data_IF_089389789366
#
_entry.id   IF_089389789366
#
_cell.length_a   1.000
_cell.length_b   1.000
_cell.length_c   1.000
_cell.angle_alpha   90.00
_cell.angle_beta   90.00
_cell.angle_gamma   90.00
#
_symmetry.space_group_name_H-M   'P 1'
#
loop_
_entity.id
_entity.type
_entity.pdbx_description
1 polymer ?
#
# COMPACT_ATOMS: atom_id res chain seq x y z
N UNK A 1 -66.80 28.61 9.28
CA UNK A 1 -67.09 29.09 8.02
C UNK A 1 -66.09 28.62 7.00
N UNK A 2 -66.02 27.69 6.31
CA UNK A 2 -67.25 26.25 5.52
C UNK A 2 -66.52 26.45 3.89
N UNK A 3 -66.07 25.71 3.71
CA UNK A 3 -66.55 24.66 3.20
C UNK A 3 -66.47 25.26 1.16
N UNK A 4 -65.70 24.26 0.53
CA UNK A 4 -66.06 23.67 -0.99
C UNK A 4 -66.36 24.35 -2.01
N UNK A 5 -65.64 23.61 -2.95
CA UNK A 5 -65.86 23.28 -4.52
C UNK A 5 -65.91 24.27 -5.52
N UNK A 6 -64.95 24.44 -6.36
CA UNK A 6 -65.51 24.16 -7.96
C UNK A 6 -64.25 23.57 -8.87
N UNK A 7 -64.82 22.21 -8.89
CA UNK A 7 -64.59 21.30 -10.25
C UNK A 7 -65.02 22.18 -11.55
N UNK A 8 -63.92 22.12 -12.22
CA UNK A 8 -64.26 21.61 -14.18
C UNK A 8 -63.44 22.21 -15.00
N UNK A 9 -62.72 21.39 -15.46
CA UNK A 9 -62.35 21.38 -17.16
C UNK A 9 -61.66 22.29 -18.03
N UNK A 10 -60.39 22.50 -18.70
CA UNK A 10 -60.18 22.59 -19.68
C UNK A 10 -58.44 21.07 -20.12
N UNK A 11 -58.58 20.58 -20.60
CA UNK A 11 -57.66 19.87 -21.47
C UNK A 11 -57.16 20.63 -22.68
N UNK A 12 -55.93 20.11 -22.80
CA UNK A 12 -55.16 20.48 -23.59
C UNK A 12 -53.56 21.36 -23.59
N UNK A 13 -52.83 19.95 -24.03
CA UNK A 13 -51.70 20.11 -25.13
C UNK A 13 -50.54 19.48 -23.97
N UNK A 14 -50.12 18.16 -24.11
CA UNK A 14 -49.02 17.84 -23.58
C UNK A 14 -47.90 17.56 -25.14
N UNK A 15 -46.78 18.81 -24.39
CA UNK A 15 -45.39 18.50 -25.51
C UNK A 15 -44.56 18.00 -24.59
N UNK A 16 -45.05 16.39 -24.58
CA UNK A 16 -43.64 15.57 -24.31
C UNK A 16 -42.14 15.97 -24.15
N UNK A 17 -41.32 16.46 -23.42
CA UNK A 17 -40.21 16.38 -23.63
C UNK A 17 -39.39 15.45 -23.11
N UNK A 18 -39.52 14.73 -23.96
CA UNK A 18 -38.89 12.98 -23.94
C UNK A 18 -37.26 13.55 -23.57
N UNK A 19 -37.02 13.51 -22.61
CA UNK A 19 -35.22 13.32 -22.48
C UNK A 19 -34.94 12.20 -22.35
N UNK A 20 -34.23 11.41 -23.60
CA UNK A 20 -33.76 10.61 -23.54
C UNK A 20 -32.72 10.47 -22.96
N UNK A 21 -32.69 9.74 -21.56
CA UNK A 21 -31.19 8.88 -20.85
C UNK A 21 -30.90 8.36 -21.80
N UNK A 22 -29.07 8.53 -22.25
CA UNK A 22 -28.49 7.74 -22.66
C UNK A 22 -27.71 5.94 -21.79
N UNK A 23 -28.84 5.28 -22.45
CA UNK A 23 -28.74 4.11 -22.13
C UNK A 23 -27.52 3.52 -22.75
N UNK A 24 -26.39 3.57 -21.46
CA UNK A 24 -24.99 2.75 -22.36
C UNK A 24 -25.37 1.09 -22.14
N UNK A 25 -26.06 0.96 -23.27
CA UNK A 25 -25.64 -0.12 -23.80
C UNK A 25 -24.13 -0.91 -23.04
N UNK A 26 -24.28 -1.65 -22.42
CA UNK A 26 -22.25 -2.15 -22.53
C UNK A 26 -22.57 -3.51 -23.04
N UNK A 27 -22.26 -3.25 -24.25
CA UNK A 27 -21.60 -4.28 -25.25
C UNK A 27 -20.69 -3.75 -25.65
N UNK A 28 -19.12 -4.29 -24.62
CA UNK A 28 -18.07 -4.08 -24.71
C UNK A 28 -17.70 -5.46 -24.44
N UNK A 29 -17.22 -6.05 -25.72
CA UNK A 29 -16.35 -7.27 -25.93
C UNK A 29 -14.84 -7.05 -24.62
N UNK A 30 -15.04 -7.47 -23.35
CA UNK A 30 -13.95 -7.20 -22.88
C UNK A 30 -13.05 -7.75 -23.27
N UNK A 31 -11.68 -6.50 -23.50
CA UNK A 31 -10.54 -7.35 -24.50
C UNK A 31 -10.31 -8.29 -23.39
N UNK A 32 -9.98 -9.40 -24.46
CA UNK A 32 -8.33 -10.35 -23.80
C UNK A 32 -7.46 -10.09 -23.13
N UNK A 33 -6.58 -8.90 -22.88
CA UNK A 33 -6.17 -8.86 -22.00
C UNK A 33 -6.88 -8.22 -20.96
N UNK A 34 -7.99 -8.20 -20.21
CA UNK A 34 -8.68 -7.51 -19.38
C UNK A 34 -8.41 -8.32 -18.31
N UNK A 35 -8.51 -9.90 -19.36
CA UNK A 35 -8.58 -11.10 -17.97
C UNK A 35 -7.58 -11.93 -17.48
N UNK A 36 -6.02 -11.91 -17.52
CA UNK A 36 -4.92 -12.40 -17.12
C UNK A 36 -3.84 -11.63 -16.39
N UNK A 37 -4.90 -10.53 -15.35
CA UNK A 37 -3.98 -10.43 -14.33
C UNK A 37 -3.84 -11.09 -12.99
N UNK A 38 -2.67 -11.70 -12.82
CA UNK A 38 -2.08 -12.90 -11.96
C UNK A 38 -1.23 -12.39 -10.89
N UNK A 39 -0.49 -13.49 -9.77
CA UNK A 39 0.81 -12.95 -9.50
C UNK A 39 1.44 -13.63 -10.62
N UNK A 40 1.62 -13.99 -11.60
CA UNK A 40 2.75 -14.05 -12.70
C UNK A 40 3.00 -12.76 -13.73
N UNK A 41 2.14 -11.89 -13.99
CA UNK A 41 1.59 -11.12 -14.88
C UNK A 41 1.42 -9.64 -14.37
N UNK A 42 1.25 -9.11 -13.57
CA UNK A 42 0.86 -7.45 -12.98
C UNK A 42 1.31 -6.49 -14.06
N UNK A 43 0.49 -5.56 -14.23
CA UNK A 43 1.02 -4.13 -14.73
C UNK A 43 2.14 -3.86 -14.01
N UNK A 44 3.09 -2.71 -14.64
CA UNK A 44 3.91 -1.92 -13.44
C UNK A 44 3.02 -0.87 -13.17
N UNK A 45 1.87 -1.27 -11.80
CA UNK A 45 1.40 -0.10 -11.42
C UNK A 45 2.33 0.87 -10.57
N UNK A 46 1.96 2.14 -10.98
CA UNK A 46 2.41 3.29 -9.91
C UNK A 46 1.53 3.86 -9.22
N UNK A 47 1.76 4.48 -7.99
CA UNK A 47 0.98 5.15 -7.41
C UNK A 47 1.80 5.39 -5.62
N UNK A 48 0.54 5.40 -4.58
CA UNK A 48 0.71 5.81 -3.55
C UNK A 48 0.49 5.15 -2.37
N UNK A 49 1.23 5.25 -1.15
CA UNK A 49 0.37 4.65 0.08
C UNK A 49 -0.61 5.63 0.60
N UNK A 50 -1.97 5.49 0.77
CA UNK A 50 -3.01 6.44 1.26
C UNK A 50 -3.60 5.97 2.69
N UNK A 51 -3.36 6.70 4.09
CA UNK A 51 -3.01 6.22 5.41
C UNK A 51 -4.40 6.47 6.00
N UNK A 52 -5.68 6.43 5.28
CA UNK A 52 -6.55 6.41 6.03
C UNK A 52 -7.31 5.64 7.05
N UNK A 53 -6.34 4.55 7.34
CA UNK A 53 -6.95 3.56 8.34
C UNK A 53 -5.55 3.06 8.47
N UNK A 54 -4.84 4.03 8.59
CA UNK A 54 -3.57 3.86 9.39
C UNK A 54 -3.63 4.55 11.10
N UNK A 55 -4.11 3.44 11.64
CA UNK A 55 -4.59 3.34 12.75
C UNK A 55 -3.12 3.61 13.86
N UNK A 56 -2.72 4.04 14.98
CA UNK A 56 -1.89 3.83 16.08
C UNK A 56 -2.40 4.12 17.25
N UNK A 57 -2.28 3.44 18.30
CA UNK A 57 -2.72 3.86 19.75
C UNK A 57 -2.18 4.89 20.11
N UNK A 58 -2.72 5.67 21.03
CA UNK A 58 -2.21 6.70 21.62
C UNK A 58 -1.65 7.95 21.14
N UNK A 59 -1.61 7.75 20.02
CA UNK A 59 -1.54 8.79 18.92
C UNK A 59 -2.81 9.70 18.49
N UNK A 60 -3.16 11.08 18.30
CA UNK A 60 -4.42 11.29 17.58
C UNK A 60 -4.66 11.57 16.11
N UNK A 61 -3.70 10.73 15.59
CA UNK A 61 -3.81 10.25 14.15
C UNK A 61 -4.89 9.17 14.17
N UNK A 62 -5.87 8.98 14.77
CA UNK A 62 -6.98 7.87 14.31
C UNK A 62 -7.63 8.33 12.54
N UNK A 63 -7.19 6.82 12.02
CA UNK A 63 -7.50 6.95 10.31
C UNK A 63 -8.46 8.20 9.93
N UNK A 64 -7.94 9.06 9.04
CA UNK A 64 -9.02 9.65 8.61
C UNK A 64 -9.83 8.73 7.58
N UNK A 65 -11.12 9.45 7.17
CA UNK A 65 -11.81 8.57 5.39
C UNK A 65 -10.41 8.57 4.90
N UNK A 66 -11.24 7.87 3.97
CA UNK A 66 -10.44 8.11 2.25
C UNK A 66 -10.94 9.48 1.89
N UNK A 67 -9.80 10.15 1.19
CA UNK A 67 -10.97 11.36 0.95
C UNK A 67 -10.66 11.21 -1.24
N UNK A 68 -11.99 11.24 -1.27
CA UNK A 68 -12.28 11.33 -2.49
C UNK A 68 -11.13 11.81 -3.69
N UNK A 69 -10.47 12.79 -3.07
CA UNK A 69 -9.64 13.84 -3.50
C UNK A 69 -8.64 13.32 -3.85
N UNK A 70 -7.24 12.54 -3.38
CA UNK A 70 -6.61 11.82 -3.47
C UNK A 70 -6.47 10.67 -4.73
N UNK A 71 -7.82 10.05 -5.15
CA UNK A 71 -8.15 9.27 -5.95
C UNK A 71 -8.22 9.58 -7.34
N UNK A 72 -9.03 10.96 -7.23
CA UNK A 72 -9.26 11.67 -8.73
C UNK A 72 -7.95 12.59 -8.84
N UNK A 73 -7.22 12.98 -7.90
CA UNK A 73 -5.42 13.64 -8.20
C UNK A 73 -4.83 12.61 -8.96
N UNK A 74 -4.66 11.29 -8.56
CA UNK A 74 -3.60 10.14 -8.97
C UNK A 74 -4.21 9.97 -10.23
N UNK A 75 -5.48 9.60 -10.63
CA UNK A 75 -6.30 9.52 -11.41
C UNK A 75 -5.34 10.19 -12.80
N UNK A 76 -5.78 11.78 -12.34
CA UNK A 76 -5.46 12.88 -13.35
C UNK A 76 -3.99 12.89 -13.34
N UNK A 77 -3.14 12.50 -12.34
CA UNK A 77 -1.90 12.37 -12.51
C UNK A 77 -1.37 11.37 -13.26
N UNK A 78 -2.20 10.35 -13.86
CA UNK A 78 -1.81 9.00 -14.53
C UNK A 78 -1.45 7.93 -13.16
N UNK A 79 -1.94 8.14 -12.29
CA UNK A 79 -1.25 6.98 -11.56
C UNK A 79 -2.23 6.00 -11.36
N UNK A 80 -2.00 4.64 -11.39
CA UNK A 80 -3.26 3.23 -11.17
C UNK A 80 -2.95 2.58 -10.09
N UNK A 81 -2.37 2.83 -8.98
CA UNK A 81 -2.45 1.97 -7.85
C UNK A 81 -2.29 2.45 -6.61
N UNK A 82 -3.22 2.20 -5.68
CA UNK A 82 -2.98 2.86 -3.98
C UNK A 82 -2.98 1.67 -3.18
N UNK A 83 -1.62 1.48 -2.13
CA UNK A 83 -2.07 1.34 -1.23
C UNK A 83 -2.10 1.47 -0.15
N UNK A 84 -2.93 0.71 0.51
CA UNK A 84 -3.94 0.88 1.70
C UNK A 84 -3.49 0.37 2.84
N UNK A 85 -2.27 0.85 3.95
CA UNK A 85 -1.71 -0.10 5.29
C UNK A 85 -2.94 0.31 6.01
N UNK A 86 -3.57 -0.65 6.10
CA UNK A 86 -4.66 -0.88 7.50
C UNK A 86 -4.22 -1.74 8.82
N UNK A 87 -4.69 -0.91 9.80
CA UNK A 87 -4.39 -1.59 10.95
C UNK A 87 -5.69 -2.37 11.32
N UNK A 88 -6.06 -3.42 11.80
CA UNK A 88 -6.61 -4.28 12.57
C UNK A 88 -7.41 -3.66 13.79
N UNK A 89 -6.77 -3.11 14.73
CA UNK A 89 -7.49 -2.03 15.19
C UNK A 89 -8.33 -1.11 14.83
N UNK A 90 -8.58 -0.55 13.61
CA UNK A 90 -9.88 0.16 13.22
C UNK A 90 -10.95 -0.89 13.45
N UNK A 91 -11.14 -2.28 13.22
CA UNK A 91 -12.11 -2.87 13.27
C UNK A 91 -11.97 -3.79 13.60
N UNK A 92 -11.21 -4.56 14.55
CA UNK A 92 -11.05 -5.58 15.26
C UNK A 92 -10.60 -4.91 17.12
N UNK A 93 -10.96 -6.20 17.67
CA UNK A 93 -10.72 -5.58 18.78
C UNK A 93 -9.26 -6.46 19.81
N UNK A 94 -8.38 -5.93 20.64
CA UNK A 94 -7.20 -5.95 20.66
C UNK A 94 -7.33 -7.05 22.05
N UNK A 95 -8.37 -7.26 22.80
CA UNK A 95 -8.73 -8.22 24.06
C UNK A 95 -9.59 -9.17 23.46
N UNK A 96 -10.35 -8.93 22.17
CA UNK A 96 -10.74 -10.56 21.54
C UNK A 96 -10.88 -9.97 20.13
N UNK A 97 -9.53 -10.70 19.50
CA UNK A 97 -9.56 -10.74 18.56
C UNK A 97 -10.41 -11.83 17.30
N UNK A 98 -11.14 -12.28 17.65
CA UNK A 98 -12.89 -13.09 17.27
C UNK A 98 -13.32 -11.95 16.58
N UNK A 99 -13.48 -10.64 17.49
CA UNK A 99 -14.79 -9.74 16.99
C UNK A 99 -14.01 -8.73 15.87
N UNK A 100 -14.78 -8.56 14.56
CA UNK A 100 -15.06 -7.80 13.75
C UNK A 100 -15.65 -6.53 13.55
N UNK A 101 -15.43 -5.67 13.78
CA UNK A 101 -16.94 -4.49 13.53
C UNK A 101 -16.81 -4.19 12.16
N UNK A 102 -18.46 -4.38 11.42
CA UNK A 102 -18.36 -3.78 9.93
C UNK A 102 -18.48 -2.60 10.20
N UNK A 103 -18.90 -1.73 10.83
CA UNK A 103 -19.04 -0.07 10.63
C UNK A 103 -17.63 0.13 10.41
N UNK A 104 -16.62 -0.06 10.78
CA UNK A 104 -15.32 0.81 10.33
C UNK A 104 -14.98 0.31 8.75
N UNK A 105 -15.58 -0.97 8.37
CA UNK A 105 -15.22 -2.09 7.07
C UNK A 105 -16.10 -0.89 5.82
N UNK A 106 -16.94 -0.16 6.53
CA UNK A 106 -17.51 0.26 5.33
C UNK A 106 -16.46 1.65 4.16
N UNK A 107 -15.76 1.68 5.26
CA UNK A 107 -14.70 3.04 4.51
C UNK A 107 -13.74 2.51 3.67
N UNK A 108 -13.55 1.04 3.98
CA UNK A 108 -12.69 0.05 3.33
C UNK A 108 -13.27 -0.25 1.76
N UNK A 109 -14.48 -0.32 1.90
CA UNK A 109 -15.68 -0.52 0.56
C UNK A 109 -15.64 0.62 0.02
N UNK A 110 -15.34 1.90 -0.15
CA UNK A 110 -15.40 2.59 -0.02
C UNK A 110 -14.37 3.47 -0.82
N UNK A 111 -13.43 2.99 -0.27
CA UNK A 111 -12.34 2.84 -0.39
C UNK A 111 -11.73 2.37 -2.23
N UNK A 112 -12.80 0.59 -1.98
CA UNK A 112 -12.28 0.26 -3.25
C UNK A 112 -13.54 0.52 -4.41
N UNK A 113 -14.26 1.23 -4.05
CA UNK A 113 -15.36 1.73 -4.76
C UNK A 113 -14.68 3.14 -5.38
N UNK A 114 -13.89 4.16 -4.55
CA UNK A 114 -13.45 5.06 -5.79
C UNK A 114 -12.23 4.87 -6.33
N UNK A 115 -11.31 3.62 -6.02
CA UNK A 115 -10.41 2.97 -6.50
C UNK A 115 -11.10 2.40 -8.38
N UNK A 116 -12.38 1.83 -8.22
CA UNK A 116 -13.28 1.17 -9.52
C UNK A 116 -13.82 2.52 -10.26
N UNK A 117 -13.49 3.55 -9.56
CA UNK A 117 -14.10 5.02 -10.12
C UNK A 117 -13.44 5.55 -10.90
N UNK A 118 -12.04 5.40 -10.14
CA UNK A 118 -11.03 6.51 -10.99
C UNK A 118 -9.90 5.84 -11.66
N UNK A 119 -10.39 4.20 -11.45
CA UNK A 119 -9.40 3.51 -12.62
C UNK A 119 -8.17 3.03 -11.63
N UNK A 120 -8.20 3.14 -10.70
CA UNK A 120 -7.09 2.82 -9.41
C UNK A 120 -7.20 1.49 -8.85
N UNK A 121 -6.14 0.83 -8.97
CA UNK A 121 -5.83 -0.82 -8.34
C UNK A 121 -5.63 -0.57 -6.86
N UNK A 122 -6.68 -1.18 -6.11
CA UNK A 122 -6.41 -0.88 -4.44
C UNK A 122 -5.60 -2.45 -4.28
N UNK A 123 -4.48 -1.72 -3.06
CA UNK A 123 -3.77 -2.89 -2.61
C UNK A 123 -4.15 -3.02 -1.00
N UNK A 124 -5.21 -3.84 -0.37
CA UNK A 124 -5.46 -4.20 1.07
C UNK A 124 -4.20 -4.67 1.74
N UNK A 125 -3.43 -3.57 2.63
CA UNK A 125 -2.20 -4.45 3.00
C UNK A 125 -2.84 -4.57 4.72
N UNK A 126 -2.64 -5.09 5.53
CA UNK A 126 -2.61 -5.44 6.52
C UNK A 126 -1.21 -5.00 7.73
N UNK A 127 -0.78 -3.54 7.31
CA UNK A 127 0.05 -3.01 8.22
C UNK A 127 0.46 -3.27 9.74
N UNK A 128 -1.07 -3.63 10.27
CA UNK A 128 -0.94 -4.34 11.84
C UNK A 128 -1.75 -5.29 11.71
N UNK A 129 -1.95 -7.02 12.24
CA UNK A 129 -2.52 -7.83 12.01
C UNK A 129 -2.10 -7.97 13.46
N UNK A 130 -3.23 -9.21 14.24
CA UNK A 130 -3.22 -9.75 15.54
C UNK A 130 -1.59 -10.57 15.53
N UNK A 131 -1.50 -10.39 16.84
CA UNK A 131 -0.01 -10.33 17.22
C UNK A 131 1.12 -9.81 16.09
N UNK A 132 0.90 -8.91 15.56
CA UNK A 132 2.11 -8.37 15.23
C UNK A 132 1.85 -6.76 14.52
N UNK A 133 2.76 -5.97 14.94
CA UNK A 133 2.92 -4.54 14.75
C UNK A 133 4.73 -4.16 14.62
N UNK A 134 5.13 -3.71 13.63
CA UNK A 134 6.12 -3.50 13.17
C UNK A 134 7.34 -2.60 14.25
N UNK A 135 6.06 -1.15 14.63
CA UNK A 135 6.64 -0.43 15.47
C UNK A 135 6.03 -0.10 16.91
N UNK A 136 4.99 -0.94 17.49
CA UNK A 136 5.18 -1.41 18.62
C UNK A 136 4.32 -2.56 19.52
N UNK A 137 5.45 -3.40 19.27
CA UNK A 137 5.58 -4.94 19.06
C UNK A 137 4.85 -5.48 20.85
N UNK A 138 5.18 -4.33 21.69
CA UNK A 138 4.17 -4.74 23.56
C UNK A 138 2.63 -4.00 23.01
N UNK A 139 2.46 -3.52 22.26
CA UNK A 139 0.33 -3.53 22.03
C UNK A 139 0.27 -4.63 21.46
N UNK A 140 0.83 -5.67 21.56
CA UNK A 140 0.14 -6.60 21.16
C UNK A 140 0.03 -7.80 22.11
N UNK A 141 -1.22 -8.40 22.33
CA UNK A 141 -1.49 -9.42 23.62
C UNK A 141 -0.22 -11.17 23.28
N UNK A 142 -0.10 -11.51 22.07
CA UNK A 142 1.37 -12.49 21.50
C UNK A 142 1.29 -12.26 20.64
N UNK A 143 3.18 -12.43 20.74
CA UNK A 143 3.66 -12.62 19.33
C UNK A 143 3.39 -13.46 18.56
N UNK A 144 3.25 -13.07 17.02
CA UNK A 144 3.10 -14.37 16.05
C UNK A 144 4.09 -14.76 15.58
N UNK A 145 5.29 -14.06 16.10
CA UNK A 145 6.38 -14.72 15.15
C UNK A 145 8.00 -15.24 16.54
N UNK A 146 7.62 -14.89 18.18
CA UNK A 146 8.43 -15.70 19.31
C UNK A 146 7.75 -15.73 20.21
N UNK A 147 6.13 -15.64 19.76
CA UNK A 147 5.95 -16.09 21.63
C UNK A 147 5.96 -17.64 21.78
N UNK A 148 5.18 -18.16 22.91
CA UNK A 148 5.19 -19.75 22.80
C UNK A 148 4.45 -20.28 21.64
N UNK A 149 4.46 -21.44 21.63
CA UNK A 149 3.51 -22.01 20.34
C UNK A 149 2.27 -21.83 20.75
N UNK A 150 1.68 -21.75 21.86
CA UNK A 150 0.38 -21.45 21.88
C UNK A 150 -0.03 -19.83 21.85
N UNK A 151 0.62 -18.83 21.91
CA UNK A 151 0.78 -17.46 21.39
C UNK A 151 0.51 -17.33 20.25
N UNK A 152 1.85 -17.96 19.65
CA UNK A 152 1.58 -18.15 17.67
C UNK A 152 0.75 -18.55 17.06
N UNK A 153 0.04 -19.58 17.92
CA UNK A 153 -1.02 -20.44 17.23
C UNK A 153 -2.18 -19.43 16.96
N UNK A 154 -2.52 -18.73 18.28
CA UNK A 154 -3.78 -18.01 18.84
C UNK A 154 -3.50 -16.71 17.73
N UNK A 155 -2.16 -16.17 17.56
CA UNK A 155 -2.34 -14.79 16.89
C UNK A 155 -2.63 -15.68 15.54
N UNK A 156 -1.41 -16.73 14.90
CA UNK A 156 -2.45 -17.12 13.85
C UNK A 156 -3.76 -18.01 13.33
N UNK A 157 -4.13 -17.65 14.07
CA UNK A 157 -5.52 -18.25 13.37
C UNK A 157 -6.62 -17.05 13.89
N UNK A 158 -6.47 -16.00 14.33
CA UNK A 158 -6.56 -14.39 14.56
C UNK A 158 -6.60 -14.28 13.36
N UNK A 159 -5.21 -13.89 12.29
CA UNK A 159 -4.56 -13.09 11.44
C UNK A 159 -4.97 -13.90 10.39
N UNK A 160 -5.76 -15.50 9.87
CA UNK A 160 -6.27 -16.14 9.43
C UNK A 160 -7.79 -15.94 9.45
N UNK A 161 -8.48 -15.81 10.54
CA UNK A 161 -9.97 -15.15 10.63
C UNK A 161 -10.42 -14.11 9.97
N UNK A 162 -9.30 -12.90 10.34
CA UNK A 162 -9.28 -12.10 9.80
C UNK A 162 -9.17 -11.52 7.81
N UNK A 163 -8.13 -12.22 7.35
CA UNK A 163 -7.93 -12.43 5.74
C UNK A 163 -9.13 -13.30 5.50
N UNK A 164 -9.75 -13.74 5.86
CA UNK A 164 -10.46 -14.95 5.60
C UNK A 164 -11.89 -14.21 5.57
N UNK A 165 -12.17 -13.21 6.32
CA UNK A 165 -13.45 -12.07 6.53
C UNK A 165 -13.33 -11.33 5.30
N UNK A 166 -11.93 -10.50 5.22
CA UNK A 166 -11.73 -9.78 3.80
C UNK A 166 -12.31 -10.61 2.85
N UNK A 167 -11.39 -11.81 2.46
CA UNK A 167 -11.78 -12.66 1.28
C UNK A 167 -12.96 -12.52 0.95
N UNK A 168 -13.70 -13.03 2.00
CA UNK A 168 -15.40 -13.52 2.17
C UNK A 168 -16.35 -12.08 1.42
N UNK A 169 -15.39 -10.79 2.19
CA UNK A 169 -16.31 -9.80 1.84
C UNK A 169 -16.09 -8.93 0.72
N UNK A 170 -14.89 -9.31 -0.27
CA UNK A 170 -14.15 -9.15 -1.30
C UNK A 170 -14.37 -9.94 -2.37
N UNK A 171 -14.80 -11.80 -2.28
CA UNK A 171 -15.16 -12.07 -3.16
C UNK A 171 -15.87 -11.59 -4.40
N UNK A 172 -14.91 -12.14 -5.71
CA UNK A 172 -15.83 -11.60 -7.08
C UNK A 172 -15.41 -10.14 -7.45
N UNK A 173 -14.70 -9.00 -6.64
CA UNK A 173 -13.73 -8.32 -7.21
C UNK A 173 -12.82 -8.75 -7.84
N UNK A 174 -12.58 -8.66 -9.37
CA UNK A 174 -11.40 -9.07 -10.14
C UNK A 174 -9.89 -8.42 -9.84
N UNK A 175 -8.88 -9.51 -9.65
CA UNK A 175 -7.60 -8.75 -9.51
C UNK A 175 -7.09 -7.98 -10.43
N UNK A 176 -7.52 -7.46 -11.21
CA UNK A 176 -7.54 -5.81 -11.91
C UNK A 176 -7.58 -4.57 -10.99
N UNK A 177 -8.72 -4.84 -9.95
CA UNK A 177 -9.22 -3.70 -9.21
C UNK A 177 -8.53 -4.38 -7.77
N UNK A 178 -8.06 -5.43 -7.21
CA UNK A 178 -8.40 -6.04 -5.91
C UNK A 178 -6.86 -6.63 -5.73
N UNK A 179 -6.29 -6.28 -5.04
CA UNK A 179 -5.19 -7.39 -4.12
C UNK A 179 -5.04 -7.43 -2.76
N UNK A 180 -4.99 -8.48 -2.14
CA UNK A 180 -4.04 -9.00 -0.73
C UNK A 180 -2.98 -8.54 -0.59
N UNK A 181 -2.37 -7.48 0.64
CA UNK A 181 -1.18 -7.00 1.18
C UNK A 181 -0.69 -8.16 2.29
N UNK A 182 -0.34 -9.14 2.57
CA UNK A 182 -0.39 -9.96 3.92
C UNK A 182 -0.15 -9.58 4.63
N UNK A 183 1.25 -8.90 5.25
CA UNK A 183 1.52 -8.57 6.67
C UNK A 183 2.91 -7.54 5.93
N UNK A 184 2.50 -6.40 6.61
CA UNK A 184 3.79 -5.40 6.44
C UNK A 184 5.24 -5.41 7.11
N UNK A 185 6.02 -5.66 6.59
CA UNK A 185 7.48 -5.36 7.25
C UNK A 185 7.93 -6.44 7.88
N UNK A 186 7.86 -8.00 7.79
CA UNK A 186 8.25 -9.13 8.39
C UNK A 186 9.25 -8.33 9.35
N UNK A 187 9.55 -8.87 10.72
CA UNK A 187 10.75 -8.34 11.90
C UNK A 187 12.13 -8.83 10.91
N UNK A 188 12.71 -7.63 11.66
CA UNK A 188 14.38 -8.40 10.86
C UNK A 188 14.66 -9.56 12.00
N UNK A 189 15.32 -10.19 11.48
CA UNK A 189 15.60 -11.31 12.70
C UNK A 189 16.82 -11.19 13.91
N UNK A 190 17.64 -10.23 13.44
CA UNK A 190 18.02 -9.85 14.85
C UNK A 190 17.53 -9.01 15.56
N UNK A 191 16.59 -8.29 15.45
CA UNK A 191 15.45 -7.51 16.38
C UNK A 191 14.38 -8.30 17.20
N UNK A 192 14.42 -9.93 16.71
CA UNK A 192 13.80 -10.50 17.40
C UNK A 192 14.56 -12.07 17.40
N UNK A 193 14.66 -12.15 18.66
CA UNK A 193 15.40 -13.73 19.16
C UNK A 193 14.88 -14.90 18.78
N UNK A 194 15.84 -15.98 17.98
CA UNK A 194 14.22 -17.49 18.00
C UNK A 194 14.02 -17.15 16.44
N UNK A 195 13.83 -15.55 16.01
CA UNK A 195 12.93 -15.68 14.75
C UNK A 195 13.75 -15.86 13.50
N UNK A 196 12.99 -17.30 12.49
CA UNK A 196 13.99 -17.60 11.74
C UNK A 196 12.19 -17.70 10.66
N UNK A 197 13.31 -17.51 9.03
CA UNK A 197 12.95 -16.97 7.76
C UNK A 197 11.37 -18.48 7.53
N UNK A 198 11.81 -19.73 8.34
CA UNK A 198 10.89 -20.78 7.99
C UNK A 198 9.44 -20.55 9.22
N UNK A 199 9.77 -20.14 9.81
CA UNK A 199 8.40 -19.18 10.75
C UNK A 199 7.92 -18.16 9.82
N UNK A 200 7.89 -17.30 9.21
CA UNK A 200 7.19 -16.61 8.12
C UNK A 200 6.85 -16.78 6.93
N UNK A 201 7.67 -18.40 6.35
CA UNK A 201 7.05 -18.89 5.34
C UNK A 201 6.13 -19.83 5.82
N UNK A 202 5.50 -20.30 7.29
CA UNK A 202 4.56 -20.88 7.85
C UNK A 202 3.28 -19.68 7.93
N UNK A 203 3.76 -18.62 8.24
CA UNK A 203 2.62 -17.74 8.42
C UNK A 203 2.51 -17.32 7.15
N UNK A 204 2.82 -16.91 6.09
CA UNK A 204 2.15 -16.98 4.78
C UNK A 204 1.48 -17.98 4.37
N UNK A 205 2.54 -19.23 4.47
CA UNK A 205 1.42 -20.51 4.07
C UNK A 205 -0.19 -20.39 4.43
N UNK A 206 -0.56 -20.12 6.12
CA UNK A 206 -1.57 -20.34 6.27
C UNK A 206 -2.71 -19.39 5.90
N UNK A 207 -2.23 -17.99 5.99
CA UNK A 207 -2.77 -16.87 5.24
C UNK A 207 -3.11 -16.94 3.94
N UNK A 208 -2.46 -17.83 3.13
CA UNK A 208 -3.15 -17.83 1.79
C UNK A 208 -3.71 -19.18 1.62
N UNK A 209 -3.60 -19.75 2.47
CA UNK A 209 -4.49 -21.05 2.35
C UNK A 209 -5.93 -20.91 2.96
N UNK A 210 -6.07 -19.70 4.15
CA UNK A 210 -7.16 -18.88 4.49
C UNK A 210 -8.21 -18.40 3.53
N UNK A 211 -7.23 -17.52 2.81
CA UNK A 211 -7.78 -16.59 1.51
C UNK A 211 -8.18 -17.27 0.58
N UNK A 212 -7.21 -18.35 -0.05
CA UNK A 212 -7.81 -19.36 -1.38
C UNK A 212 -8.72 -20.24 -0.89
N UNK A 213 -8.97 -20.87 0.43
CA UNK A 213 -10.35 -21.27 0.87
C UNK A 213 -11.84 -20.41 0.49
N UNK A 214 -11.64 -19.25 0.28
CA UNK A 214 -12.53 -18.59 0.41
C UNK A 214 -13.12 -17.91 -1.09
N UNK A 215 -11.81 -17.37 -1.68
CA UNK A 215 -11.22 -16.71 -3.17
C UNK A 215 -10.06 -17.76 -3.81
N UNK A 216 -9.88 -18.12 -4.24
CA UNK A 216 -8.72 -19.34 -4.56
C UNK A 216 -8.11 -18.79 -5.91
N UNK A 217 -8.75 -17.63 -6.58
CA UNK A 217 -7.78 -16.47 -7.71
C UNK A 217 -7.60 -15.38 -7.20
N UNK A 218 -7.93 -14.87 -6.17
CA UNK A 218 -7.34 -13.59 -5.41
C UNK A 218 -5.65 -13.17 -5.76
N UNK A 219 -5.68 -12.29 -6.21
CA UNK A 219 -4.04 -11.53 -6.18
C UNK A 219 -3.50 -11.49 -4.77
N UNK A 220 -2.41 -11.79 -4.23
CA UNK A 220 -1.89 -11.83 -3.18
C UNK A 220 -0.49 -11.53 -2.88
N UNK A 221 -0.03 -10.29 -2.37
CA UNK A 221 1.49 -9.84 -2.53
C UNK A 221 1.71 -10.11 -0.63
N UNK A 222 2.84 -10.49 -0.59
CA UNK A 222 4.00 -10.64 0.72
C UNK A 222 4.86 -9.92 0.33
N UNK A 223 5.31 -8.93 1.83
CA UNK A 223 6.40 -8.42 1.58
C UNK A 223 7.60 -9.46 2.06
N UNK A 224 8.93 -9.15 1.54
CA UNK A 224 10.15 -9.76 1.96
C UNK A 224 10.48 -9.45 3.25
N UNK A 225 11.47 -10.49 3.60
CA UNK A 225 11.93 -10.48 5.08
C UNK A 225 12.79 -8.85 5.22
N UNK A 226 12.95 -9.19 6.54
CA UNK A 226 14.19 -8.25 7.07
C UNK A 226 13.04 -6.76 6.98
N UNK A 227 12.44 -6.33 7.11
CA UNK A 227 11.10 -5.45 7.12
C UNK A 227 11.11 -5.10 5.43
N UNK A 228 10.69 -5.99 4.53
CA UNK A 228 10.41 -6.10 3.28
C UNK A 228 11.76 -6.00 2.58
N UNK A 229 13.24 -5.71 3.00
CA UNK A 229 14.24 -5.77 2.07
C UNK A 229 15.22 -6.59 1.38
N UNK A 230 14.65 -7.90 1.83
CA UNK A 230 15.05 -9.47 1.72
C UNK A 230 14.18 -10.38 0.83
N UNK A 231 14.33 -10.96 -0.39
CA UNK A 231 13.46 -11.63 -0.94
C UNK A 231 13.19 -13.18 -0.22
N UNK A 232 11.95 -13.69 -0.22
CA UNK A 232 11.48 -14.64 0.68
C UNK A 232 11.48 -15.94 -0.18
N UNK A 233 12.68 -16.98 -0.43
CA UNK A 233 12.55 -18.07 -1.70
C UNK A 233 11.47 -19.37 -0.92
N UNK A 234 11.36 -19.31 0.60
CA UNK A 234 9.93 -20.32 0.56
C UNK A 234 8.81 -19.86 0.09
N UNK A 235 8.17 -19.27 -0.26
CA UNK A 235 7.16 -18.55 -0.49
C UNK A 235 6.76 -18.61 -2.09
N UNK A 236 7.70 -18.83 -2.80
CA UNK A 236 7.97 -19.28 -4.80
C UNK A 236 6.91 -19.42 -5.15
N UNK A 237 6.73 -20.67 -4.83
CA UNK A 237 5.58 -21.83 -5.29
C UNK A 237 4.23 -21.50 -4.74
N UNK A 238 3.83 -20.44 -3.93
CA UNK A 238 2.56 -20.23 -3.50
C UNK A 238 1.94 -19.03 -4.89
N UNK A 239 2.51 -18.52 -5.42
CA UNK A 239 2.12 -17.89 -6.97
C UNK A 239 1.44 -16.18 -6.04
N UNK A 240 2.52 -15.88 -5.72
CA UNK A 240 2.55 -14.42 -4.69
C UNK A 240 3.19 -13.42 -5.79
N UNK A 241 2.70 -12.32 -5.90
CA UNK A 241 3.41 -11.17 -5.83
C UNK A 241 4.76 -10.76 -4.47
N UNK A 242 6.11 -10.60 -4.56
CA UNK A 242 6.56 -10.60 -3.41
C UNK A 242 6.75 -8.61 -3.60
N UNK A 243 6.38 -8.11 -2.73
CA UNK A 243 6.43 -6.62 -2.22
C UNK A 243 8.19 -6.43 -1.40
N UNK A 244 8.43 -4.89 -2.25
CA UNK A 244 10.22 -4.88 -1.55
C UNK A 244 10.21 -3.45 -0.96
N UNK A 245 10.90 -2.59 -0.07
CA UNK A 245 11.19 -1.44 0.16
C UNK A 245 12.16 -0.88 -0.25
N UNK A 246 11.97 0.21 -0.97
CA UNK A 246 12.84 1.07 -1.64
C UNK A 246 13.27 2.01 -1.21
N UNK A 247 14.16 1.90 0.53
CA UNK A 247 14.45 2.97 1.68
C UNK A 247 16.07 3.22 1.28
N UNK A 248 16.80 2.14 0.62
CA UNK A 248 18.02 2.34 1.28
C UNK A 248 18.44 3.62 -0.03
N UNK A 249 19.80 4.30 0.75
CA UNK A 249 20.45 4.25 1.89
C UNK A 249 19.39 4.93 3.08
N UNK A 250 19.56 4.59 4.35
CA UNK A 250 18.52 5.15 4.99
C UNK A 250 18.70 6.57 5.96
N UNK A 251 20.33 6.71 5.44
CA UNK A 251 20.83 7.79 5.78
C UNK A 251 20.69 8.84 4.51
N UNK A 252 20.04 8.48 3.30
CA UNK A 252 18.87 9.59 2.32
C UNK A 252 17.42 9.38 3.04
N UNK A 253 17.05 8.40 2.67
CA UNK A 253 15.60 8.60 2.80
C UNK A 253 15.05 8.98 4.59
N UNK A 254 15.55 8.38 5.36
CA UNK A 254 15.37 8.81 6.79
C UNK A 254 16.32 9.89 7.41
N UNK A 255 16.71 10.55 6.79
CA UNK A 255 17.46 11.53 7.21
C UNK A 255 16.53 12.40 8.68
N UNK A 256 17.40 12.45 9.98
CA UNK A 256 17.29 12.99 11.30
C UNK A 256 15.53 12.08 11.03
N UNK A 257 15.14 11.19 10.71
CA UNK A 257 13.83 10.46 11.41
C UNK A 257 14.46 9.83 13.12
N UNK A 258 13.32 9.91 14.11
CA UNK A 258 13.57 9.77 15.30
C UNK A 258 12.94 8.64 15.65
N UNK A 259 12.10 7.59 14.63
CA UNK A 259 11.75 6.36 15.08
C UNK A 259 12.77 4.95 14.15
N UNK A 260 13.99 5.74 13.47
CA UNK A 260 15.14 4.64 12.90
C UNK A 260 15.87 4.93 13.94
N UNK A 261 16.66 2.89 14.28
CA UNK A 261 17.35 3.38 15.38
C UNK A 261 19.02 3.86 14.43
N UNK A 262 19.57 5.00 15.33
CA UNK A 262 20.76 5.39 15.07
C UNK A 262 21.56 4.64 14.27
N UNK A 263 21.99 3.51 14.77
CA UNK A 263 23.30 2.45 14.21
C UNK A 263 22.36 1.99 13.20
N UNK A 264 21.04 2.32 12.40
CA UNK A 264 20.42 1.60 11.60
C UNK A 264 20.98 2.86 10.10
N UNK A 265 21.70 3.71 10.33
CA UNK A 265 22.03 5.03 9.35
C UNK A 265 23.53 4.55 8.69
N UNK A 266 23.53 4.49 7.41
CA UNK A 266 25.36 4.35 6.94
C UNK A 266 25.58 5.64 7.22
N UNK A 267 25.28 6.79 7.32
CA UNK A 267 25.90 7.94 7.58
C UNK A 267 24.59 9.00 8.78
N UNK A 268 25.38 10.07 9.58
CA UNK A 268 24.33 10.42 10.33
C UNK A 268 24.85 11.96 9.87
N UNK A 269 25.87 12.06 8.64
CA UNK A 269 26.47 13.41 8.50
C UNK A 269 24.77 13.79 7.48
N UNK A 270 25.48 15.47 7.01
CA UNK A 270 23.91 16.13 6.29
C UNK A 270 24.21 15.30 4.56
N UNK A 271 23.06 14.25 4.57
CA UNK A 271 23.01 13.36 2.89
C UNK A 271 23.82 14.38 1.68
N UNK A 272 24.33 13.32 0.76
CA UNK A 272 24.69 14.28 -0.25
C UNK A 272 23.83 12.89 -1.28
N UNK A 273 24.65 13.23 -2.71
CA UNK A 273 23.76 12.22 -3.52
C UNK A 273 24.73 12.40 -4.90
N UNK A 274 25.16 11.08 -5.60
CA UNK A 274 25.97 10.09 -4.64
C UNK A 274 26.59 10.43 -3.12
N UNK A 275 26.13 9.39 -2.67
CA UNK A 275 26.73 9.62 -0.88
C UNK A 275 27.95 8.61 -0.48
N UNK A 276 28.92 8.80 0.58
CA UNK A 276 29.85 8.25 1.27
C UNK A 276 29.16 7.71 2.25
N UNK A 277 28.92 6.31 2.65
CA UNK A 277 28.68 5.83 3.79
C UNK A 277 29.80 6.50 5.28
N UNK A 278 29.82 6.18 6.27
CA UNK A 278 31.19 6.44 7.53
C UNK A 278 32.11 5.00 7.54
N UNK A 279 31.81 3.98 6.59
CA UNK A 279 33.04 3.03 6.07
C UNK A 279 33.69 3.57 4.74
N UNK A 280 33.59 4.80 4.33
CA UNK A 280 33.61 5.23 2.93
C UNK A 280 33.10 4.44 2.04
N UNK A 281 32.29 4.03 1.74
CA UNK A 281 31.77 2.81 0.67
C UNK A 281 30.96 4.16 -0.07
N UNK A 282 30.56 3.80 -0.99
CA UNK A 282 29.73 4.86 -1.93
C UNK A 282 28.50 4.19 -2.50
N UNK A 283 27.27 5.03 -1.96
CA UNK A 283 26.33 4.89 -2.69
C UNK A 283 25.79 5.41 -4.02
N UNK A 284 25.74 4.89 -4.76
CA UNK A 284 25.03 5.61 -6.22
C UNK A 284 24.39 4.55 -6.93
N UNK A 285 23.82 4.83 -7.89
CA UNK A 285 23.21 4.04 -8.85
C UNK A 285 23.61 2.76 -9.22
N UNK A 286 24.11 2.31 -8.94
CA UNK A 286 25.35 1.03 -9.31
C UNK A 286 24.92 0.57 -8.20
N UNK A 287 25.23 0.98 -6.44
CA UNK A 287 24.99 0.20 -5.57
C UNK A 287 23.33 -0.38 -5.27
N UNK A 288 22.65 0.83 -5.97
CA UNK A 288 21.20 1.10 -5.40
C UNK A 288 20.41 -0.45 -6.38
N UNK A 289 21.49 -0.50 -7.48
CA UNK A 289 21.11 -1.45 -8.58
C UNK A 289 20.99 -3.26 -7.91
N UNK A 290 22.20 -3.12 -7.38
CA UNK A 290 22.92 -4.61 -6.65
C UNK A 290 22.23 -4.59 -5.34
N UNK A 291 21.47 -3.52 -4.99
CA UNK A 291 20.52 -3.68 -3.36
C UNK A 291 19.26 -3.96 -3.52
N UNK A 292 18.50 -3.45 -5.05
CA UNK A 292 17.30 -3.45 -4.25
C UNK A 292 17.25 -4.69 -5.98
N UNK A 293 17.60 -4.61 -7.12
CA UNK A 293 17.22 -5.37 -8.03
C UNK A 293 17.77 -6.61 -8.08
N UNK A 294 19.23 -6.93 -8.33
CA UNK A 294 20.46 -8.16 -8.35
C UNK A 294 20.01 -8.84 -6.93
N UNK A 295 20.02 -8.24 -5.62
CA UNK A 295 19.67 -8.97 -4.80
C UNK A 295 17.99 -10.02 -4.84
N UNK A 296 17.10 -9.11 -6.01
CA UNK A 296 15.79 -10.03 -6.03
C UNK A 296 16.15 -11.15 -7.55
N UNK A 297 16.83 -10.60 -7.93
CA UNK A 297 17.23 -11.88 -9.20
C UNK A 297 16.85 -12.97 -8.97
N UNK A 298 16.90 -14.14 -8.14
CA UNK A 298 16.57 -15.30 -7.73
C UNK A 298 15.13 -15.59 -7.85
N UNK A 299 14.20 -15.01 -7.43
CA UNK A 299 12.70 -14.97 -7.68
C UNK A 299 12.47 -14.33 -8.93
N UNK A 300 12.84 -13.13 -9.71
CA UNK A 300 12.45 -12.72 -10.96
C UNK A 300 12.80 -14.07 -12.12
N UNK A 301 14.04 -14.63 -11.90
CA UNK A 301 14.50 -15.44 -13.07
C UNK A 301 13.57 -16.78 -12.72
N UNK A 302 12.74 -17.12 -11.53
CA UNK A 302 11.99 -17.90 -11.14
C UNK A 302 10.04 -17.81 -12.13
N UNK A 303 10.54 -16.22 -12.77
CA UNK A 303 8.82 -15.74 -12.90
C UNK A 303 8.01 -14.68 -11.99
N UNK A 304 8.59 -14.97 -10.38
CA UNK A 304 7.75 -14.37 -9.42
C UNK A 304 7.98 -12.34 -9.58
N UNK A 305 6.97 -11.94 -9.89
CA UNK A 305 6.93 -10.92 -9.86
C UNK A 305 7.20 -9.89 -9.00
N UNK A 306 7.83 -8.58 -8.78
CA UNK A 306 8.09 -7.70 -7.77
C UNK A 306 7.41 -6.51 -7.89
N UNK A 307 6.87 -6.17 -6.83
CA UNK A 307 6.65 -4.01 -6.55
C UNK A 307 7.32 -3.51 -5.87
N UNK A 308 7.21 -2.44 -5.35
CA UNK A 308 8.50 -1.73 -4.56
C UNK A 308 6.80 -1.13 -3.78
N UNK A 309 6.12 -1.37 -2.76
CA UNK A 309 5.31 -1.36 -1.66
C UNK A 309 5.22 -0.09 -0.92
N UNK A 310 6.51 0.13 -0.24
CA UNK A 310 7.06 1.56 0.11
C UNK A 310 8.39 2.20 -0.58
N UNK A 311 8.20 3.56 -0.76
CA UNK A 311 9.63 4.11 -0.94
C UNK A 311 9.08 5.81 -0.61
N UNK A 312 10.42 6.89 -0.73
CA UNK A 312 10.36 7.72 -0.48
C UNK A 312 11.10 8.53 0.29
N UNK A 313 11.16 9.89 0.74
CA UNK A 313 12.44 10.41 1.47
C UNK A 313 11.91 11.36 2.73
N UNK A 314 11.78 11.26 4.04
CA UNK A 314 11.88 12.24 4.83
C UNK A 314 11.51 13.30 4.30
N UNK A 315 10.70 14.30 5.00
CA UNK A 315 11.05 16.02 4.64
C UNK A 315 12.48 16.76 5.24
N UNK A 316 13.27 16.27 5.78
CA UNK A 316 14.33 16.42 6.30
C UNK A 316 15.09 16.46 5.55
N UNK A 317 15.37 15.45 4.47
CA UNK A 317 16.38 15.28 3.64
C UNK A 317 16.31 16.24 2.79
N UNK A 318 17.62 17.04 2.32
CA UNK A 318 17.61 18.01 1.27
C UNK A 318 16.88 17.78 0.31
N UNK A 319 16.07 18.46 -0.81
CA UNK A 319 15.33 18.45 -1.76
C UNK A 319 15.72 17.99 -3.01
N UNK A 320 16.74 18.48 -3.39
CA UNK A 320 17.76 18.21 -4.56
C UNK A 320 18.41 16.70 -4.21
N UNK A 321 18.52 16.17 -3.01
CA UNK A 321 19.21 15.08 -2.72
C UNK A 321 18.26 13.89 -3.05
N UNK A 322 17.18 14.37 -2.30
CA UNK A 322 15.68 13.57 -2.47
C UNK A 322 15.32 13.59 -4.01
N UNK A 323 15.24 14.60 -4.58
CA UNK A 323 15.30 14.33 -6.10
C UNK A 323 16.26 13.27 -7.43
N UNK A 324 17.79 13.43 -6.96
CA UNK A 324 18.69 12.85 -7.28
C UNK A 324 18.24 11.38 -6.82
N UNK A 325 18.11 10.82 -5.94
CA UNK A 325 18.30 9.95 -5.72
C UNK A 325 16.66 9.04 -6.20
N UNK A 326 15.79 10.14 -5.45
CA UNK A 326 14.17 9.23 -6.73
C UNK A 326 14.56 8.85 -8.05
N UNK A 327 15.57 9.90 -8.57
CA UNK A 327 15.56 9.73 -10.19
C UNK A 327 16.66 8.02 -10.73
N UNK A 328 17.84 7.88 -9.70
CA UNK A 328 18.15 6.97 -9.91
C UNK A 328 17.00 5.70 -9.46
N UNK A 329 16.45 5.41 -8.30
CA UNK A 329 15.63 4.43 -7.97
C UNK A 329 14.40 4.12 -9.00
N UNK A 330 13.79 5.14 -9.77
CA UNK A 330 12.95 4.80 -10.81
C UNK A 330 13.14 4.86 -12.12
N UNK A 331 14.88 5.08 -12.49
CA UNK A 331 15.08 4.53 -13.59
C UNK A 331 15.77 2.77 -13.62
N UNK A 332 15.99 2.28 -12.17
CA UNK A 332 16.51 1.11 -11.54
C UNK A 332 14.86 0.28 -12.24
N UNK A 333 13.47 0.66 -11.29
CA UNK A 333 12.57 0.25 -11.57
C UNK A 333 11.53 0.02 -12.48
N UNK A 334 11.83 0.97 -13.21
CA UNK A 334 11.42 1.16 -15.12
C UNK A 334 12.28 0.09 -15.50
N UNK A 335 13.70 0.03 -15.47
CA UNK A 335 14.36 -1.25 -16.22
C UNK A 335 14.16 -2.42 -15.65
N UNK A 336 13.56 -2.68 -14.46
CA UNK A 336 13.50 -4.26 -14.07
C UNK A 336 11.80 -3.91 -14.42
N UNK A 337 11.04 -3.39 -14.74
CA UNK A 337 9.40 -3.31 -15.06
C UNK A 337 8.93 -3.54 -13.68
N UNK A 338 9.23 -2.75 -12.80
CA UNK A 338 8.70 -2.69 -11.15
C UNK A 338 8.03 -1.74 -10.76
N UNK A 339 6.68 -1.95 -11.04
CA UNK A 339 5.61 -1.18 -10.21
C UNK A 339 6.15 -0.75 -8.60
N UNK A 340 5.39 0.42 -8.15
CA UNK A 340 5.49 1.44 -6.76
C UNK A 340 4.67 2.06 -6.20
N UNK A 341 4.58 1.75 -5.15
CA UNK A 341 3.59 2.75 -4.29
C UNK A 341 4.45 3.71 -3.58
N UNK A 342 4.73 4.91 -3.49
CA UNK A 342 5.35 6.37 -2.60
C UNK A 342 4.90 5.81 -1.20
N UNK A 343 5.42 6.45 -0.34
CA UNK A 343 5.00 6.97 1.05
C UNK A 343 5.53 7.99 1.27
N UNK A 344 4.40 9.17 1.00
CA UNK A 344 3.15 8.71 0.56
C UNK A 344 2.58 10.14 -0.29
N UNK A 345 1.06 9.87 -0.65
CA UNK A 345 0.68 10.90 -1.47
C UNK A 345 1.01 12.05 -0.55
N UNK A 346 0.26 12.48 0.34
CA UNK A 346 0.31 13.84 1.65
C UNK A 346 0.73 13.45 2.90
N UNK A 347 1.68 14.20 3.01
CA UNK A 347 2.48 14.02 4.49
C UNK A 347 4.02 14.34 4.17
N UNK A 348 4.69 13.81 4.98
CA UNK A 348 6.13 13.95 5.21
C UNK A 348 7.13 13.68 4.25
N UNK A 349 6.66 12.24 3.54
CA UNK A 349 7.45 12.27 2.67
C UNK A 349 6.60 12.44 0.98
N UNK A 350 5.57 12.90 1.40
CA UNK A 350 4.30 12.85 0.14
C UNK A 350 5.07 14.22 -0.92
N UNK A 351 4.24 14.17 -2.34
CA UNK A 351 4.01 15.11 -2.74
C UNK A 351 3.36 16.96 -2.66
N UNK A 352 2.50 16.47 -1.91
CA UNK A 352 1.44 17.29 -1.41
C UNK A 352 1.66 17.50 -0.12
N UNK A 353 1.57 18.39 0.78
CA UNK A 353 1.43 19.12 1.78
C UNK A 353 3.00 17.85 3.02
N UNK A 354 3.99 17.85 2.62
CA UNK A 354 5.07 17.50 2.89
C UNK A 354 5.65 18.13 3.85
N UNK A 355 5.38 19.33 3.98
CA UNK A 355 5.97 20.53 5.10
C UNK A 355 7.91 20.76 4.78
N UNK A 356 8.23 20.39 3.74
CA UNK A 356 10.10 20.54 3.44
C UNK A 356 10.13 21.94 3.78
N UNK A 357 10.88 22.40 4.00
CA UNK A 357 11.57 24.24 3.92
C UNK A 357 12.53 24.24 3.35
N UNK A 358 12.70 23.72 1.92
CA UNK A 358 13.77 23.37 1.14
C UNK A 358 12.59 23.56 -0.20
N UNK A 359 11.27 23.48 -0.10
CA UNK A 359 10.73 23.52 -1.69
C UNK A 359 9.83 24.55 -2.06
N UNK A 360 9.78 25.25 -2.85
CA UNK A 360 9.06 26.57 -3.29
C UNK A 360 7.14 25.58 -3.66
N UNK A 361 6.65 25.62 -3.01
CA UNK A 361 4.89 24.79 -3.28
C UNK A 361 4.58 25.44 -4.40
N UNK A 362 4.11 25.48 -5.01
CA UNK A 362 2.61 25.31 -5.73
C UNK A 362 0.91 25.14 -5.06
N UNK A 363 0.04 26.39 -5.28
CA UNK A 363 -0.68 26.29 -4.64
C UNK A 363 -1.80 24.85 -5.46
N UNK A 364 -2.54 23.94 -5.32
CA UNK A 364 -2.61 23.04 -6.29
C UNK A 364 -4.49 22.40 -5.31
N UNK A 365 -5.50 23.07 -5.76
CA UNK A 365 -6.92 22.67 -5.19
C UNK A 365 -6.58 23.08 -3.52
N UNK A 366 -5.83 23.93 -2.85
CA UNK A 366 -6.04 24.34 -1.92
C UNK A 366 -4.78 23.14 -0.96
N UNK A 367 -3.93 22.77 -1.45
CA UNK A 367 -2.94 21.92 -0.94
C UNK A 367 -1.28 22.47 -1.88
N UNK A 368 -0.54 22.44 -0.82
CA UNK A 368 0.98 22.45 -1.47
C UNK A 368 1.68 21.53 -1.80
N UNK A 369 1.79 21.77 -3.43
CA UNK A 369 2.28 20.99 -4.12
C UNK A 369 3.87 21.23 -4.20
N UNK A 370 4.85 20.07 -3.82
CA UNK A 370 5.91 19.62 -4.44
C UNK A 370 5.63 19.79 -6.53
N UNK A 371 5.93 20.03 -7.23
CA UNK A 371 6.12 20.21 -8.37
C UNK A 371 6.98 19.42 -9.13
N UNK A 372 8.23 19.51 -8.64
CA UNK A 372 9.34 18.98 -9.21
C UNK A 372 9.21 17.58 -8.67
N UNK A 373 8.72 17.27 -7.38
CA UNK A 373 8.61 15.80 -7.34
C UNK A 373 7.47 15.41 -8.51
N UNK A 374 7.01 15.44 -8.28
CA UNK A 374 5.81 15.14 -9.07
C UNK A 374 5.62 15.13 -10.21
N UNK A 375 6.29 16.13 -11.36
CA UNK A 375 6.66 15.58 -12.43
C UNK A 375 8.20 14.51 -12.81
N UNK A 376 8.86 14.86 -11.78
CA UNK A 376 9.79 13.35 -11.79
C UNK A 376 8.72 11.91 -11.85
N UNK A 377 7.51 11.80 -10.47
CA UNK A 377 7.32 10.53 -10.79
C UNK A 377 6.30 10.70 -12.01
N UNK A 378 5.66 11.34 -12.73
CA UNK A 378 5.09 11.15 -14.00
C UNK A 378 6.07 10.43 -15.14
N UNK A 379 6.86 11.48 -15.32
CA UNK A 379 7.82 10.65 -16.16
C UNK A 379 8.30 9.45 -15.88
N UNK A 380 8.26 8.62 -14.84
CA UNK A 380 8.82 7.27 -14.73
C UNK A 380 8.31 6.00 -15.51
#
# INVERSE_FOLDING_TARGET
MDRRNFMKDLATCAAGVATTRPVFAANGTVSRAEEDISATRIPRWRGFNLQGRFAMPGRPYVGRAFDEFDFATMAEWGFDFARLPLSYWAWGRKDDWSIINEEPLKEIDRAIELGRQYGIHINLNFHRIPGYCINERELEQADLFTGTKAERDRALSAAVLHWKAFAKRYKGILNRRLSFDLINEPPKMRSYEGYLEERYVEIVKALVAGIREVDPSRLIFADGINIGQAPVMGIVDLGLVQSTRGYMPKAVSHYTATWVPRDEFESLNIPTWPMKDDQGQVWDRARLRREFIDRYKPLTDRGVQVHVGEWGCFNKTPHDVTLAWMRDCLSLWKEARWGFSMWNLRGSFGVMDSERQDVNYEDYKGHKLDRRMIELLRAS
#
